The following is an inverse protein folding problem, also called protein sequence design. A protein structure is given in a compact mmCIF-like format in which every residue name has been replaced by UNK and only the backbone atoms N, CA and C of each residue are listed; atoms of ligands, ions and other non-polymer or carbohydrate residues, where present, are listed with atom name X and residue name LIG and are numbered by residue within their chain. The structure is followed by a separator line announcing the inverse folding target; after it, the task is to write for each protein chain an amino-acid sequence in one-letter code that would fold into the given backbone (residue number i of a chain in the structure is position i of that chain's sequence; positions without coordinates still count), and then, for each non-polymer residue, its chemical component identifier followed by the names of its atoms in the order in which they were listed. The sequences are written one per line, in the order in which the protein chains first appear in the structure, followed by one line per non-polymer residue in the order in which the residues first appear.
data_IF_594535018954
#
_entry.id   IF_594535018954
#
_cell.length_a   1.000
_cell.length_b   1.000
_cell.length_c   1.000
_cell.angle_alpha   90.00
_cell.angle_beta   90.00
_cell.angle_gamma   90.00
#
_symmetry.space_group_name_H-M   'P 1'
#
loop_
_entity.id
_entity.type
_entity.pdbx_description
1 polymer ?
#
# COMPACT_ATOMS: atom_id res chain seq x y z
N UNK A 1 -22.90 -25.18 1.28
CA UNK A 1 -22.17 -26.23 0.19
C UNK A 1 -21.36 -24.98 -0.32
N UNK A 2 -19.73 -25.54 0.20
CA UNK A 2 -18.88 -24.64 -0.79
C UNK A 2 -18.35 -25.14 -1.43
N UNK A 3 -18.11 -25.20 -2.76
CA UNK A 3 -17.63 -26.02 -3.74
C UNK A 3 -16.26 -25.66 -3.84
N UNK A 4 -15.26 -26.06 -3.30
CA UNK A 4 -14.00 -25.51 -3.38
C UNK A 4 -13.29 -25.73 -5.21
N UNK A 5 -14.31 -25.60 -5.66
CA UNK A 5 -13.44 -25.83 -7.58
C UNK A 5 -14.58 -24.72 -7.69
N UNK A 6 -15.14 -23.51 -7.23
CA UNK A 6 -15.67 -22.42 -7.36
C UNK A 6 -15.50 -21.08 -6.63
N UNK A 7 -14.41 -21.47 -5.50
CA UNK A 7 -13.29 -20.22 -5.22
C UNK A 7 -12.79 -19.50 -6.22
N UNK A 8 -12.72 -18.29 -6.01
CA UNK A 8 -11.90 -16.93 -6.88
C UNK A 8 -10.70 -17.74 -7.14
N UNK A 9 -9.68 -18.31 -6.44
CA UNK A 9 -8.65 -18.38 -6.03
C UNK A 9 -8.50 -19.67 -7.40
N UNK A 10 -9.07 -20.61 -6.88
CA UNK A 10 -9.11 -21.89 -8.08
C UNK A 10 -9.35 -21.66 -9.54
N UNK A 11 -10.46 -20.82 -9.55
CA UNK A 11 -11.33 -20.07 -11.30
C UNK A 11 -10.03 -19.73 -11.75
N UNK A 12 -8.96 -18.29 -10.64
CA UNK A 12 -7.86 -17.67 -11.45
C UNK A 12 -6.97 -18.23 -11.84
N UNK A 13 -6.68 -19.62 -11.02
CA UNK A 13 -5.48 -20.37 -11.24
C UNK A 13 -4.40 -20.04 -9.84
N UNK A 14 -4.33 -19.40 -9.02
CA UNK A 14 -3.76 -18.31 -8.18
C UNK A 14 -2.11 -19.37 -7.93
N UNK A 15 -2.63 -20.59 -8.04
CA UNK A 15 -1.60 -21.00 -7.55
C UNK A 15 -0.72 -21.64 -8.24
N UNK A 16 -1.08 -21.66 -9.39
CA UNK A 16 -0.17 -21.73 -10.72
C UNK A 16 0.54 -21.31 -10.88
N UNK A 17 -0.22 -19.59 -10.73
CA UNK A 17 0.57 -18.44 -11.02
C UNK A 17 1.90 -18.09 -9.46
N UNK A 18 1.65 -18.35 -8.67
CA UNK A 18 2.53 -18.35 -7.47
C UNK A 18 1.61 -17.41 -6.57
N UNK A 19 0.63 -16.53 -6.71
CA UNK A 19 0.23 -15.74 -6.22
C UNK A 19 -0.46 -16.28 -4.72
N UNK A 20 -0.48 -15.52 -4.08
CA UNK A 20 -0.96 -16.07 -2.27
C UNK A 20 -1.53 -14.74 -2.20
N UNK A 21 -3.23 -14.99 -2.02
CA UNK A 21 -4.00 -14.45 -1.31
C UNK A 21 -3.72 -14.04 0.28
N UNK A 22 -3.79 -13.13 0.39
CA UNK A 22 -3.77 -12.47 1.39
C UNK A 22 -5.19 -11.56 2.20
N UNK A 23 -5.91 -12.37 2.93
CA UNK A 23 -7.13 -12.11 3.67
C UNK A 23 -7.07 -11.05 4.19
N UNK A 24 -8.55 -10.76 4.64
CA UNK A 24 -8.83 -8.81 5.34
C UNK A 24 -7.96 -9.21 6.54
N UNK A 25 -7.63 -7.75 7.05
CA UNK A 25 -6.78 -7.52 8.30
C UNK A 25 -5.29 -8.26 8.51
N UNK A 26 -4.76 -8.68 7.49
CA UNK A 26 -3.62 -9.18 7.19
C UNK A 26 -3.30 -8.14 7.30
N UNK A 27 -1.69 -8.22 7.92
CA UNK A 27 -0.48 -7.01 8.06
C UNK A 27 0.75 -7.94 7.25
N UNK A 28 1.43 -7.58 6.06
CA UNK A 28 2.80 -8.61 5.48
C UNK A 28 3.92 -7.73 5.74
N UNK A 29 4.95 -8.45 6.11
CA UNK A 29 6.37 -7.43 5.85
C UNK A 29 6.92 -8.55 5.24
N UNK A 30 7.38 -7.34 3.98
CA UNK A 30 8.18 -7.82 2.95
C UNK A 30 10.29 -7.20 3.28
N UNK A 31 10.90 -7.84 4.42
CA UNK A 31 12.13 -6.90 4.09
C UNK A 31 11.67 -6.06 5.46
N UNK A 32 12.40 -4.90 5.03
CA UNK A 32 11.67 -3.94 6.34
C UNK A 32 10.82 -2.88 6.12
N UNK A 33 10.13 -3.40 4.99
CA UNK A 33 8.68 -2.60 4.44
C UNK A 33 7.25 -3.37 5.34
N UNK A 34 6.50 -2.70 5.85
CA UNK A 34 5.41 -3.23 6.22
C UNK A 34 4.33 -2.91 5.31
N UNK A 35 3.34 -3.66 4.87
CA UNK A 35 2.16 -3.54 3.66
C UNK A 35 1.02 -4.02 4.14
N UNK A 36 -0.11 -3.19 4.13
CA UNK A 36 -1.01 -3.50 4.52
C UNK A 36 -2.67 -2.85 3.72
N UNK A 37 -3.50 -3.55 3.73
CA UNK A 37 -4.09 -3.11 3.39
C UNK A 37 -4.73 -1.09 3.21
N UNK A 38 -5.12 -1.20 4.35
CA UNK A 38 -5.46 -0.13 4.94
C UNK A 38 -7.06 0.22 5.83
N UNK A 39 -7.34 -1.53 5.21
CA UNK A 39 -8.85 -1.05 6.18
C UNK A 39 -8.36 -1.45 7.95
N UNK A 40 -7.26 -1.93 8.22
CA UNK A 40 -6.54 -2.37 9.53
C UNK A 40 -6.44 -1.33 10.39
N UNK A 41 -6.84 -0.37 9.90
CA UNK A 41 -6.31 1.58 10.63
C UNK A 41 -7.88 1.37 11.26
N UNK A 42 -7.73 2.11 12.68
CA UNK A 42 -9.08 2.18 12.98
C UNK A 42 -9.81 3.61 12.44
N UNK A 43 -10.83 3.78 12.44
CA UNK A 43 -11.40 4.85 11.40
C UNK A 43 -12.08 5.49 12.22
N UNK A 44 -11.48 7.49 11.86
CA UNK A 44 -11.22 8.68 12.72
C UNK A 44 -10.36 9.94 12.74
N UNK A 45 -11.11 10.85 12.85
CA UNK A 45 -10.87 12.04 12.49
C UNK A 45 -9.84 12.36 11.35
N UNK A 46 -10.13 13.18 10.76
CA UNK A 46 -9.15 13.50 9.26
C UNK A 46 -9.44 12.91 8.27
N UNK A 47 -9.78 13.30 6.91
CA UNK A 47 -8.85 12.52 5.88
C UNK A 47 -7.72 13.46 5.71
N UNK A 48 -6.41 13.15 6.20
CA UNK A 48 -5.71 13.99 5.53
C UNK A 48 -5.29 14.14 4.15
N UNK A 49 -5.36 15.77 3.37
CA UNK A 49 -5.14 15.92 2.26
C UNK A 49 -3.73 14.67 1.72
N UNK A 50 -2.78 14.07 2.08
CA UNK A 50 -2.05 12.76 2.09
C UNK A 50 -2.09 11.87 2.74
N UNK A 51 -2.49 10.84 2.25
CA UNK A 51 -3.02 9.36 2.80
C UNK A 51 -2.06 8.91 3.35
N UNK A 52 -0.70 9.20 2.79
CA UNK A 52 0.51 8.40 2.90
C UNK A 52 1.01 9.07 4.53
N UNK A 53 0.85 9.81 4.96
CA UNK A 53 0.92 11.01 5.92
C UNK A 53 0.30 10.29 7.14
N UNK A 54 -1.28 9.98 6.89
CA UNK A 54 -2.02 9.00 7.50
C UNK A 54 -1.43 8.01 8.57
N UNK A 55 -0.96 7.43 7.38
CA UNK A 55 -0.16 5.74 7.90
C UNK A 55 0.57 6.23 8.55
N UNK A 56 1.79 7.15 8.14
CA UNK A 56 2.84 7.45 9.27
C UNK A 56 2.37 7.92 10.56
N UNK A 57 0.90 8.84 10.82
CA UNK A 57 0.89 9.38 12.07
C UNK A 57 0.33 7.88 13.18
N UNK A 58 -0.28 6.87 12.07
CA UNK A 58 -0.85 5.98 12.97
C UNK A 58 -0.02 4.43 13.45
N UNK A 59 0.82 4.14 12.23
CA UNK A 59 2.15 3.44 12.31
C UNK A 59 3.28 3.88 12.98
N UNK A 60 3.85 5.02 12.49
CA UNK A 60 5.33 5.33 13.06
C UNK A 60 6.28 4.37 12.37
N UNK A 61 6.22 3.78 11.53
CA UNK A 61 6.94 2.84 10.72
C UNK A 61 6.62 3.17 9.32
N UNK A 62 8.00 2.22 8.68
CA UNK A 62 8.38 2.26 6.69
C UNK A 62 7.42 1.70 6.57
N UNK A 63 6.20 1.73 5.71
CA UNK A 63 4.92 0.92 5.29
C UNK A 63 4.36 1.76 3.76
N UNK A 64 3.42 0.67 3.31
CA UNK A 64 2.61 0.64 2.07
C UNK A 64 1.22 0.43 2.31
N UNK A 65 0.18 1.12 1.65
CA UNK A 65 -0.59 0.75 1.74
C UNK A 65 -1.86 1.12 0.21
N UNK A 66 -2.95 0.36 -0.11
CA UNK A 66 -3.52 0.40 -1.15
C UNK A 66 -4.89 1.11 -0.89
N UNK A 67 -5.50 0.96 0.05
CA UNK A 67 -6.72 1.58 0.43
C UNK A 67 -7.75 2.70 -0.07
N UNK A 68 -6.96 4.17 -0.49
CA UNK A 68 -6.73 5.26 -0.10
C UNK A 68 -7.45 5.31 -1.61
N UNK A 69 -7.01 4.37 -2.66
CA UNK A 69 -7.18 4.66 -4.06
C UNK A 69 -6.00 5.61 -4.79
N UNK A 70 -4.92 6.40 -3.89
CA UNK A 70 -4.70 7.60 -3.68
C UNK A 70 -3.28 7.55 -3.99
N UNK A 71 -2.68 7.89 -4.89
CA UNK A 71 -0.93 7.82 -5.11
C UNK A 71 -0.09 8.83 -4.12
N UNK A 72 0.14 8.64 -2.75
CA UNK A 72 1.04 9.33 -2.11
C UNK A 72 1.94 9.20 -1.66
N UNK A 73 2.82 9.97 -1.13
CA UNK A 73 3.99 9.74 -0.24
C UNK A 73 4.18 10.55 0.83
N UNK A 74 4.88 9.98 1.69
CA UNK A 74 5.06 11.06 3.30
C UNK A 74 6.71 10.68 3.85
N UNK A 75 7.51 11.27 3.85
CA UNK A 75 8.67 11.40 5.03
C UNK A 75 8.98 11.95 5.99
N UNK A 76 9.32 11.24 6.54
CA UNK A 76 10.07 12.13 8.22
C UNK A 76 11.22 11.42 8.61
N UNK A 77 11.95 12.23 9.22
CA UNK A 77 13.72 12.18 9.75
C UNK A 77 13.27 12.52 10.95
N UNK A 78 13.80 12.00 12.41
CA UNK A 78 14.11 12.53 13.70
C UNK A 78 14.58 13.90 13.50
N UNK A 79 14.61 14.70 14.30
CA UNK A 79 15.29 15.92 14.06
C UNK A 79 16.45 16.56 15.15
N UNK A 80 16.09 15.79 16.58
CA UNK A 80 16.93 15.54 17.34
C UNK A 80 18.12 14.54 17.13
N UNK A 81 19.52 14.17 17.25
CA UNK A 81 19.89 13.15 17.03
C UNK A 81 20.67 13.13 18.59
N UNK A 82 19.94 12.18 19.75
CA UNK A 82 20.29 11.88 21.18
C UNK A 82 21.71 11.14 21.08
N UNK A 83 21.96 9.81 20.36
CA UNK A 83 22.97 9.06 20.35
C UNK A 83 23.26 8.24 19.49
N UNK A 84 22.60 8.73 17.77
CA UNK A 84 22.85 7.56 17.09
C UNK A 84 22.58 7.97 15.53
N UNK A 85 22.53 6.83 14.45
CA UNK A 85 21.55 7.58 12.76
C UNK A 85 20.80 8.43 13.06
N UNK A 86 20.43 9.30 12.36
CA UNK A 86 19.02 9.77 11.72
C UNK A 86 18.12 8.91 11.15
N UNK A 87 17.29 8.58 12.52
CA UNK A 87 16.08 7.20 11.71
C UNK A 87 15.04 8.67 10.76
N UNK A 88 14.85 7.95 9.74
CA UNK A 88 14.25 8.39 8.65
C UNK A 88 12.89 6.65 8.06
N UNK A 89 11.64 7.67 8.24
CA UNK A 89 10.40 6.80 8.25
C UNK A 89 9.44 7.05 6.93
N UNK A 90 9.33 6.50 5.92
CA UNK A 90 9.10 6.88 4.69
C UNK A 90 7.87 5.90 4.71
N UNK A 91 6.69 6.36 3.96
CA UNK A 91 5.07 5.78 4.15
C UNK A 91 4.83 6.60 2.60
N UNK A 92 4.14 5.28 2.44
CA UNK A 92 3.38 5.08 0.80
C UNK A 92 2.01 4.62 0.30
N UNK A 93 0.95 5.78 -0.14
CA UNK A 93 0.25 4.58 -0.66
C UNK A 93 -0.02 5.13 -2.24
N UNK A 94 -0.52 3.71 -3.09
CA UNK A 94 -0.66 3.47 -4.24
C UNK A 94 -1.95 3.70 -4.79
N UNK A 95 -1.73 4.14 -5.91
CA UNK A 95 -2.82 4.34 -6.80
C UNK A 95 -3.34 2.88 -6.73
N UNK A 96 -4.52 2.84 -8.17
CA UNK A 96 -5.93 1.43 -7.76
C UNK A 96 -5.66 1.02 -9.37
N UNK A 97 -5.84 -0.04 -9.59
CA UNK A 97 -6.03 -0.44 -11.14
C UNK A 97 -7.18 -1.16 -11.58
N UNK A 98 -7.90 -0.32 -10.88
CA UNK A 98 -9.95 -0.42 -11.20
C UNK A 98 -10.09 0.76 -11.66
N UNK A 99 -12.04 0.84 -12.38
CA UNK A 99 -12.13 1.99 -12.67
C UNK A 99 -11.96 3.30 -11.31
N UNK A 100 -11.67 4.13 -12.35
CA UNK A 100 -11.48 5.82 -11.25
C UNK A 100 -13.02 6.83 -11.44
N UNK A 101 -13.87 6.26 -12.01
CA UNK A 101 -15.10 6.71 -11.39
C UNK A 101 -16.43 6.26 -11.31
N UNK A 102 -16.16 4.94 -10.10
CA UNK A 102 -17.58 4.26 -9.90
C UNK A 102 -18.88 4.73 -9.55
N UNK A 103 -19.88 4.15 -9.47
CA UNK A 103 -21.29 5.27 -9.31
C UNK A 103 -21.19 5.34 -7.91
N UNK A 104 -20.79 4.58 -7.05
CA UNK A 104 -20.57 4.66 -5.45
C UNK A 104 -19.53 5.77 -5.01
N UNK A 105 -18.61 6.17 -6.08
CA UNK A 105 -17.59 6.92 -5.42
C UNK A 105 -17.82 8.46 -6.78
N UNK A 106 -18.64 8.88 -6.83
CA UNK A 106 -18.79 10.03 -7.88
C UNK A 106 -17.54 11.50 -7.34
N UNK A 107 -17.53 11.60 -6.10
CA UNK A 107 -16.35 12.39 -5.88
C UNK A 107 -15.61 11.96 -5.18
N UNK A 108 -14.40 11.52 -6.21
CA UNK A 108 -12.67 11.20 -5.54
C UNK A 108 -11.66 11.76 -6.00
N UNK A 109 -10.15 11.26 -5.33
CA UNK A 109 -9.61 11.72 -6.19
C UNK A 109 -8.67 10.59 -6.30
N UNK A 110 -9.11 9.24 -6.84
CA UNK A 110 -7.98 8.19 -7.20
C UNK A 110 -7.21 8.49 -8.51
N UNK A 111 -6.50 7.71 -8.52
CA UNK A 111 -5.47 7.58 -9.36
C UNK A 111 -4.99 6.42 -9.51
N UNK A 112 -4.37 6.05 -11.21
CA UNK A 112 -4.00 4.92 -11.48
C UNK A 112 -2.45 4.61 -11.19
N UNK A 113 -2.30 3.86 -10.27
CA UNK A 113 -0.98 3.15 -10.10
C UNK A 113 -0.34 1.69 -9.46
N UNK A 114 0.66 1.72 -9.22
CA UNK A 114 0.88 0.52 -8.74
C UNK A 114 2.85 0.69 -7.97
N UNK A 115 2.78 0.09 -6.96
CA UNK A 115 4.32 -0.39 -6.40
C UNK A 115 5.06 -1.82 -7.01
N UNK A 116 6.61 -1.55 -7.30
CA UNK A 116 7.59 -2.71 -7.33
C UNK A 116 8.84 -2.53 -6.05
N UNK A 117 8.74 -3.24 -5.27
CA UNK A 117 9.46 -4.06 -4.20
C UNK A 117 10.21 -4.55 -4.85
N UNK A 118 11.95 -4.52 -4.72
CA UNK A 118 12.72 -4.90 -5.07
C UNK A 118 13.43 -4.99 -3.83
N UNK A 119 13.46 -6.20 -3.47
CA UNK A 119 13.99 -7.00 -1.46
C UNK A 119 15.42 -7.45 -1.46
N UNK A 120 16.49 -6.82 -0.99
CA UNK A 120 17.91 -7.31 -0.64
C UNK A 120 18.23 -8.62 0.35
N UNK A 121 18.71 -9.27 0.65
CA UNK A 121 19.20 -10.39 1.13
C UNK A 121 18.72 -9.51 2.56
N UNK A 122 19.59 -9.04 2.56
CA UNK A 122 19.36 -7.94 4.11
C UNK A 122 18.30 -7.53 5.15
N UNK A 123 17.57 -7.22 4.02
CA UNK A 123 16.06 -6.84 4.12
C UNK A 123 15.36 -5.27 3.73
N UNK A 124 17.12 -5.14 3.66
CA UNK A 124 17.10 -3.94 2.85
C UNK A 124 16.09 -3.43 1.58
N UNK A 125 15.19 -2.37 0.97
CA UNK A 125 14.43 -2.70 0.00
C UNK A 125 14.62 -1.31 -0.96
N UNK A 126 14.76 -1.55 -2.79
CA UNK A 126 14.26 -0.49 -3.23
C UNK A 126 12.73 -0.39 -3.70
N UNK A 127 11.96 0.76 -3.46
CA UNK A 127 10.49 0.82 -3.78
C UNK A 127 10.27 1.73 -4.78
N UNK A 128 9.30 1.53 -5.89
CA UNK A 128 8.85 2.33 -6.98
C UNK A 128 7.43 1.98 -6.52
N UNK A 129 7.00 3.44 -6.50
CA UNK A 129 5.37 3.57 -6.46
C UNK A 129 5.56 4.35 -7.61
N UNK A 130 4.81 3.85 -8.92
CA UNK A 130 4.76 4.30 -9.71
C UNK A 130 2.65 4.87 -10.26
N UNK A 131 3.12 5.95 -10.93
CA UNK A 131 1.82 6.39 -11.59
C UNK A 131 1.59 5.97 -12.92
N UNK A 132 0.30 5.83 -13.20
CA UNK A 132 -0.10 6.08 -14.83
C UNK A 132 -0.67 6.93 -14.78
N UNK A 133 -0.54 7.64 -15.96
CA UNK A 133 -1.12 8.91 -16.51
C UNK A 133 -1.74 8.42 -17.86
N UNK A 134 -2.74 8.89 -18.27
CA UNK A 134 -3.03 8.81 -20.00
C UNK A 134 -2.74 7.10 -20.34
N UNK A 135 -2.70 6.58 -19.44
CA UNK A 135 -2.15 4.79 -20.27
C UNK A 135 -0.43 4.67 -20.22
N UNK A 136 -0.11 5.80 -19.51
CA UNK A 136 1.67 5.24 -19.26
C UNK A 136 2.05 5.69 -18.13
N UNK A 137 3.23 4.71 -17.82
CA UNK A 137 3.72 4.41 -16.32
C UNK A 137 4.81 5.69 -16.10
N UNK A 138 4.89 6.25 -14.88
CA UNK A 138 5.40 7.29 -14.58
C UNK A 138 5.94 6.91 -13.09
#
# INVERSE_FOLDING_TARGET
LDVPECSLESLLKLDELKIKVVRSKQVIKSGNLLILHGHELPKGLANPVCAAKRLYDRLRTTSICGHFHQHSNYTDAIGIISAGDKKVTSCWTTGCLCDLSPEYAISNNWTHGFAIQDMQADGNFSLFNLMIINGKVH
#
